data_IF_511454623681
#
_entry.id   IF_511454623681
#
_cell.length_a   1.000
_cell.length_b   1.000
_cell.length_c   1.000
_cell.angle_alpha   90.00
_cell.angle_beta   90.00
_cell.angle_gamma   90.00
#
_symmetry.space_group_name_H-M   'P 1'
#
loop_
_entity.id
_entity.type
_entity.pdbx_description
1 polymer ?
#
# COMPACT_ATOMS: atom_id res chain seq x y z
N UNK A 1 -41.53 2.66 45.89
CA UNK A 1 -40.99 3.43 45.19
C UNK A 1 -39.61 3.49 44.83
N UNK A 2 -39.27 3.05 43.79
CA UNK A 2 -37.57 2.61 43.22
C UNK A 2 -37.19 4.80 43.26
N UNK A 3 -35.76 4.84 42.98
CA UNK A 3 -34.49 4.22 42.38
C UNK A 3 -33.28 4.41 43.18
N UNK A 4 -32.39 4.78 42.59
CA UNK A 4 -31.89 4.58 41.50
C UNK A 4 -30.05 4.08 42.13
N UNK A 5 -29.39 2.87 41.50
CA UNK A 5 -28.28 2.38 41.58
C UNK A 5 -27.39 2.69 40.56
N UNK A 6 -26.71 3.48 40.58
CA UNK A 6 -25.50 4.17 39.27
C UNK A 6 -24.70 2.77 39.16
N UNK A 7 -24.68 2.34 38.06
CA UNK A 7 -24.39 1.21 37.28
C UNK A 7 -22.97 2.29 36.41
N UNK A 8 -22.21 2.31 36.58
CA UNK A 8 -21.02 3.25 36.05
C UNK A 8 -20.23 2.12 34.89
N UNK A 9 -20.92 1.88 33.78
CA UNK A 9 -20.55 1.18 32.66
C UNK A 9 -19.50 2.41 32.04
N UNK A 10 -17.92 1.37 32.50
CA UNK A 10 -17.01 2.30 31.76
C UNK A 10 -16.66 0.98 30.31
N UNK A 11 -17.65 1.83 28.87
CA UNK A 11 -16.74 1.57 28.08
C UNK A 11 -15.57 1.77 27.18
N UNK A 12 -14.26 0.66 27.20
CA UNK A 12 -13.10 1.11 27.19
C UNK A 12 -13.16 0.72 25.48
N UNK A 13 -13.39 2.77 25.07
CA UNK A 13 -13.25 2.74 23.54
C UNK A 13 -11.89 2.22 23.42
N UNK A 14 -11.54 1.09 22.79
CA UNK A 14 -10.60 0.84 22.31
C UNK A 14 -10.32 2.27 20.66
N UNK A 15 -9.86 2.64 20.82
CA UNK A 15 -9.18 3.66 19.05
C UNK A 15 -8.31 2.52 18.56
N UNK A 16 -8.71 2.28 17.02
CA UNK A 16 -7.82 1.43 16.47
C UNK A 16 -7.09 2.40 15.68
N UNK A 17 -5.93 3.20 16.52
CA UNK A 17 -5.26 4.02 15.22
C UNK A 17 -4.34 3.28 14.63
N UNK A 18 -5.07 2.54 12.89
CA UNK A 18 -4.28 2.16 11.80
C UNK A 18 -2.83 3.52 11.96
N UNK A 19 -1.88 3.30 12.13
CA UNK A 19 -0.82 3.57 11.86
C UNK A 19 -0.41 3.65 10.27
N UNK A 20 -0.37 4.65 9.84
CA UNK A 20 -0.36 4.81 8.58
C UNK A 20 1.51 4.56 8.19
N UNK A 21 1.97 3.27 7.24
CA UNK A 21 2.86 3.21 7.34
C UNK A 21 3.40 3.33 5.64
N UNK A 22 4.79 4.14 5.75
CA UNK A 22 4.92 4.55 4.36
C UNK A 22 5.24 3.63 3.31
N UNK A 23 4.53 3.65 2.10
CA UNK A 23 5.37 3.12 1.23
C UNK A 23 6.63 2.66 0.84
N UNK A 24 7.46 1.52 0.91
CA UNK A 24 8.53 1.35 0.36
C UNK A 24 8.84 2.01 -0.71
N UNK A 25 7.95 2.01 -1.77
CA UNK A 25 8.01 2.28 -3.41
C UNK A 25 8.37 3.88 -3.26
N UNK A 26 9.81 4.21 -3.77
CA UNK A 26 9.99 5.59 -4.45
C UNK A 26 8.90 5.88 -5.63
N UNK A 27 8.36 7.24 -5.73
CA UNK A 27 7.99 7.53 -6.81
C UNK A 27 6.61 6.76 -7.31
N UNK A 28 6.02 5.88 -6.66
CA UNK A 28 4.66 4.43 -6.77
C UNK A 28 3.71 5.60 -7.82
N UNK A 29 3.38 6.89 -7.51
CA UNK A 29 2.71 7.30 -8.23
C UNK A 29 2.62 8.01 -9.71
N UNK A 30 4.38 8.05 -9.71
CA UNK A 30 5.20 8.50 -11.00
C UNK A 30 4.69 10.10 -10.88
N UNK A 31 4.99 10.80 -9.71
CA UNK A 31 4.39 12.44 -9.95
C UNK A 31 5.51 12.97 -9.84
N UNK A 32 6.94 12.38 -9.84
CA UNK A 32 8.58 13.20 -10.21
C UNK A 32 8.86 13.82 -10.96
N UNK A 33 8.69 13.14 -12.14
CA UNK A 33 8.61 13.83 -13.19
C UNK A 33 7.77 14.63 -13.87
N UNK A 34 7.90 15.89 -14.07
CA UNK A 34 6.87 17.22 -14.66
C UNK A 34 6.52 17.02 -16.41
N UNK A 35 5.02 16.09 -16.08
CA UNK A 35 4.29 15.97 -17.64
C UNK A 35 3.37 17.75 -17.57
N UNK A 36 3.30 18.42 -18.85
CA UNK A 36 2.73 19.16 -19.04
C UNK A 36 0.68 18.55 -18.82
N UNK A 37 -0.12 19.41 -18.49
CA UNK A 37 -1.53 19.68 -18.89
C UNK A 37 -1.87 18.93 -19.60
N UNK A 38 -2.92 17.87 -19.76
CA UNK A 38 -3.54 17.19 -21.23
C UNK A 38 -2.09 16.78 -21.94
N UNK A 39 -1.32 16.37 -21.39
CA UNK A 39 -0.05 15.69 -22.63
C UNK A 39 0.21 14.87 -22.24
N UNK A 40 1.53 13.92 -22.79
CA UNK A 40 2.11 12.66 -22.42
C UNK A 40 3.89 12.98 -22.49
N UNK A 41 4.44 12.49 -22.23
CA UNK A 41 5.99 11.87 -21.88
C UNK A 41 6.74 10.85 -21.48
N UNK A 42 7.20 10.31 -22.65
CA UNK A 42 8.30 9.32 -22.31
C UNK A 42 9.68 9.57 -21.82
N UNK A 43 10.30 8.62 -21.03
CA UNK A 43 11.78 8.87 -20.27
C UNK A 43 12.75 7.53 -20.38
N UNK A 44 13.88 7.57 -20.24
CA UNK A 44 14.08 6.29 -20.07
C UNK A 44 14.01 5.91 -18.45
N UNK A 45 13.70 4.63 -17.84
CA UNK A 45 13.80 4.44 -16.89
C UNK A 45 14.78 4.59 -15.31
N UNK A 46 16.22 4.92 -15.97
CA UNK A 46 17.28 5.84 -15.12
C UNK A 46 16.36 7.43 -14.68
N UNK A 47 15.84 7.63 -15.53
CA UNK A 47 14.93 9.46 -15.42
C UNK A 47 13.83 9.49 -14.61
N UNK A 48 13.19 8.30 -13.86
CA UNK A 48 12.11 8.15 -13.54
C UNK A 48 12.47 7.95 -12.17
N UNK A 49 12.50 8.50 -10.67
CA UNK A 49 13.23 8.61 -9.46
C UNK A 49 12.40 6.77 -8.93
N UNK A 50 13.31 6.03 -8.80
CA UNK A 50 13.11 4.67 -8.38
C UNK A 50 12.48 3.54 -9.43
N UNK A 51 12.88 3.94 -10.65
CA UNK A 51 12.50 3.24 -11.44
C UNK A 51 13.55 2.46 -12.36
N UNK A 52 13.71 0.80 -12.57
CA UNK A 52 14.47 0.48 -13.78
C UNK A 52 14.16 -0.20 -14.53
N UNK A 53 14.81 -0.61 -15.89
CA UNK A 53 14.35 -1.80 -17.09
C UNK A 53 14.01 -0.36 -17.91
N UNK A 54 12.49 -0.66 -18.89
CA UNK A 54 12.26 -0.53 -20.32
C UNK A 54 12.04 1.22 -19.59
N UNK A 55 11.90 2.03 -21.04
CA UNK A 55 10.79 3.39 -21.30
C UNK A 55 10.05 3.67 -20.28
N UNK A 56 9.66 4.95 -19.61
CA UNK A 56 8.04 4.69 -19.13
C UNK A 56 7.78 6.46 -19.66
N UNK A 57 6.48 5.73 -20.04
CA UNK A 57 5.74 6.60 -20.19
C UNK A 57 4.40 7.45 -19.13
N UNK A 58 4.70 8.99 -18.68
CA UNK A 58 4.23 9.27 -18.16
C UNK A 58 3.05 10.06 -18.89
N UNK A 59 1.08 9.80 -17.94
CA UNK A 59 0.40 10.65 -18.83
C UNK A 59 0.17 11.92 -17.94
N UNK A 60 -0.24 13.36 -18.35
CA UNK A 60 -0.79 13.84 -17.03
C UNK A 60 -2.18 14.04 -17.62
N UNK A 61 -3.39 13.68 -17.51
CA UNK A 61 -4.22 14.15 -17.81
C UNK A 61 -5.32 14.02 -19.18
N UNK A 62 -4.42 13.36 -20.20
CA UNK A 62 -4.52 13.57 -21.57
C UNK A 62 -6.10 12.54 -21.64
N UNK A 63 -6.39 13.08 -23.02
CA UNK A 63 -7.99 12.65 -23.07
C UNK A 63 -8.80 12.17 -21.96
N UNK A 64 -8.75 13.38 -21.39
CA UNK A 64 -9.48 13.16 -19.96
C UNK A 64 -8.99 12.13 -18.62
N UNK A 65 -8.16 11.37 -19.33
CA UNK A 65 -7.97 10.04 -18.08
C UNK A 65 -7.26 10.61 -16.77
N UNK A 66 -8.34 10.79 -15.59
CA UNK A 66 -7.72 10.78 -14.26
C UNK A 66 -6.60 9.95 -13.87
N UNK A 67 -5.54 10.17 -12.93
CA UNK A 67 -4.92 9.49 -12.89
C UNK A 67 -5.61 8.81 -11.61
N UNK A 68 -5.11 7.48 -10.79
CA UNK A 68 -5.82 6.80 -9.85
C UNK A 68 -5.21 7.70 -8.46
N UNK A 69 -4.03 8.15 -8.42
CA UNK A 69 -3.78 8.77 -7.30
C UNK A 69 -3.04 9.82 -8.51
N UNK A 70 -2.72 11.08 -7.39
CA UNK A 70 -2.04 12.44 -7.86
C UNK A 70 -2.65 13.05 -9.08
N UNK A 71 -2.15 13.36 -10.26
CA UNK A 71 -2.22 14.14 -11.56
C UNK A 71 -1.68 13.27 -12.35
N UNK A 72 -0.55 12.52 -12.03
CA UNK A 72 -0.08 11.80 -13.25
C UNK A 72 0.33 9.95 -13.01
N UNK A 73 0.32 8.98 -14.34
CA UNK A 73 0.09 7.94 -14.17
C UNK A 73 1.31 7.32 -14.98
N UNK A 74 1.96 6.11 -15.35
CA UNK A 74 2.44 5.47 -15.89
C UNK A 74 1.63 4.51 -16.97
N UNK A 75 2.29 4.41 -18.28
CA UNK A 75 2.16 3.30 -18.82
C UNK A 75 3.22 2.41 -19.02
N UNK A 76 3.21 1.18 -18.72
CA UNK A 76 3.75 -0.12 -18.87
C UNK A 76 4.77 -0.05 -20.87
N UNK A 77 3.91 0.04 -22.09
CA UNK A 77 4.59 0.05 -23.01
C UNK A 77 4.88 1.35 -23.72
N UNK A 78 5.56 2.18 -22.91
CA UNK A 78 6.15 3.31 -23.13
C UNK A 78 6.26 3.61 -24.81
N UNK A 79 6.11 4.77 -25.15
CA UNK A 79 7.12 4.78 -26.69
C UNK A 79 8.32 4.98 -26.81
N UNK A 80 9.33 4.52 -27.66
CA UNK A 80 10.65 5.10 -28.17
C UNK A 80 11.16 3.40 -28.53
N UNK A 81 12.57 3.43 -28.78
CA UNK A 81 12.91 2.21 -28.50
C UNK A 81 13.41 1.74 -27.24
N UNK A 82 12.73 0.14 -27.48
CA UNK A 82 12.97 -0.40 -26.27
C UNK A 82 13.43 -1.87 -26.87
N UNK A 83 14.51 -2.79 -26.46
CA UNK A 83 14.55 -4.09 -26.31
C UNK A 83 13.94 -5.17 -25.67
N UNK A 84 13.91 -6.19 -26.22
CA UNK A 84 12.67 -7.18 -25.39
C UNK A 84 11.09 -6.93 -25.04
N UNK A 85 10.97 -7.42 -24.57
CA UNK A 85 9.36 -7.45 -23.58
C UNK A 85 9.64 -5.96 -22.86
N UNK A 86 8.27 -4.96 -22.76
CA UNK A 86 8.56 -3.87 -22.23
C UNK A 86 8.24 -4.30 -20.49
N UNK A 87 9.57 -4.00 -19.79
CA UNK A 87 9.47 -4.03 -18.06
C UNK A 87 9.85 -2.98 -17.56
N UNK A 88 9.49 -2.91 -16.06
CA UNK A 88 9.52 -1.86 -15.21
C UNK A 88 9.91 -2.57 -13.99
N UNK A 89 10.69 -2.33 -12.92
CA UNK A 89 10.78 -2.56 -11.57
C UNK A 89 11.49 -1.74 -11.02
N UNK A 90 11.07 -1.80 -9.63
CA UNK A 90 11.89 -1.81 -8.54
C UNK A 90 12.26 -2.35 -7.29
N UNK A 91 13.71 -1.80 -7.22
CA UNK A 91 13.86 -2.87 -6.07
C UNK A 91 13.96 -2.02 -4.99
N UNK A 92 13.60 -2.82 -3.32
CA UNK A 92 13.76 -2.00 -2.33
C UNK A 92 13.98 -3.02 -1.28
N UNK A 93 14.78 -2.84 -0.23
CA UNK A 93 15.05 -2.89 0.90
C UNK A 93 14.13 -4.04 1.85
N UNK A 94 14.05 -4.98 2.17
CA UNK A 94 13.28 -5.97 3.02
C UNK A 94 13.89 -6.58 3.94
N UNK A 95 13.03 -7.17 5.20
CA UNK A 95 13.98 -8.02 6.11
C UNK A 95 13.49 -9.62 5.77
N UNK A 96 14.25 -10.82 5.89
CA UNK A 96 14.31 -11.65 5.52
C UNK A 96 13.33 -12.29 6.84
N UNK A 97 11.77 -13.00 6.31
CA UNK A 97 11.15 -13.73 7.02
C UNK A 97 9.78 -12.74 7.71
N UNK A 98 10.06 -11.24 7.00
CA UNK A 98 8.69 -10.34 7.31
C UNK A 98 8.07 -10.64 6.26
N UNK A 99 6.54 -10.32 6.66
CA UNK A 99 5.59 -9.96 5.84
C UNK A 99 4.92 -8.53 5.14
N UNK A 100 5.16 -8.48 4.03
CA UNK A 100 4.89 -7.12 3.29
C UNK A 100 4.10 -7.05 2.61
N UNK A 101 2.50 -6.04 2.87
CA UNK A 101 1.33 -5.79 1.84
C UNK A 101 2.20 -4.99 0.29
N UNK A 102 1.16 -5.96 -0.75
CA UNK A 102 1.08 -4.27 -1.77
C UNK A 102 0.23 -4.23 -2.29
N UNK A 103 -0.01 -3.17 -3.11
CA UNK A 103 -1.07 -2.70 -3.77
C UNK A 103 -0.49 -1.92 -5.35
N UNK A 104 -1.69 -1.95 -5.94
CA UNK A 104 -0.90 -1.23 -7.48
C UNK A 104 -2.32 -1.03 -7.95
N UNK A 105 -2.74 0.42 -8.68
CA UNK A 105 -3.83 0.74 -9.42
C UNK A 105 -3.42 0.35 -11.11
N UNK A 106 -4.17 -0.29 -11.58
CA UNK A 106 -4.18 -0.19 -13.15
C UNK A 106 -5.46 0.14 -13.99
N UNK A 107 -5.44 -0.35 -15.17
CA UNK A 107 -6.17 0.56 -16.40
C UNK A 107 -5.79 -0.14 -17.65
N UNK A 108 -7.33 0.05 -18.32
CA UNK A 108 -7.11 -0.83 -19.94
C UNK A 108 -6.89 0.58 -20.48
N UNK A 109 -6.04 0.76 -21.38
CA UNK A 109 -5.52 1.87 -22.24
C UNK A 109 -6.95 1.93 -23.01
N UNK A 110 -6.88 0.65 -24.62
CA UNK A 110 -7.37 0.95 -25.60
C UNK A 110 -8.27 -0.52 -25.48
N UNK A 111 -8.39 -1.48 -25.23
CA UNK A 111 -9.35 -2.50 -25.16
C UNK A 111 -9.23 -3.23 -23.95
N UNK A 112 -10.23 -4.29 -23.97
CA UNK A 112 -10.73 -5.25 -22.68
C UNK A 112 -9.90 -6.45 -22.82
N UNK A 113 -8.61 -6.69 -23.70
CA UNK A 113 -7.88 -7.92 -23.51
C UNK A 113 -6.27 -7.55 -23.39
N UNK A 114 -5.93 -6.64 -22.73
CA UNK A 114 -5.08 -5.91 -21.96
C UNK A 114 -4.48 -6.79 -20.71
N UNK A 115 -2.88 -7.16 -21.06
CA UNK A 115 -2.74 -7.83 -19.74
C UNK A 115 -1.14 -7.65 -19.69
N UNK A 116 -0.55 -7.92 -18.16
CA UNK A 116 0.91 -8.09 -17.91
C UNK A 116 1.04 -9.22 -16.96
N UNK A 117 2.53 -9.35 -16.71
CA UNK A 117 2.76 -9.95 -15.92
C UNK A 117 3.29 -9.51 -14.67
N UNK A 118 2.95 -10.12 -13.39
CA UNK A 118 3.27 -9.14 -12.14
C UNK A 118 3.94 -9.88 -11.18
N UNK A 119 4.90 -9.61 -10.67
CA UNK A 119 5.96 -10.61 -9.84
C UNK A 119 6.27 -9.75 -8.56
N UNK A 120 6.54 -10.13 -7.40
CA UNK A 120 6.56 -9.95 -6.06
C UNK A 120 6.83 -10.91 -5.20
N UNK A 121 8.71 -11.14 -4.69
CA UNK A 121 9.17 -12.31 -4.14
C UNK A 121 8.78 -13.67 -4.72
N UNK A 122 7.87 -14.55 -4.34
CA UNK A 122 7.41 -15.85 -4.66
C UNK A 122 6.44 -15.74 -5.64
N UNK A 123 5.50 -14.42 -5.77
CA UNK A 123 4.35 -13.83 -6.43
C UNK A 123 5.04 -14.14 -7.68
N UNK A 124 4.00 -14.63 -8.79
CA UNK A 124 4.49 -14.16 -10.54
C UNK A 124 2.80 -15.04 -10.94
N UNK A 125 2.52 -13.56 -11.28
CA UNK A 125 1.38 -13.65 -12.19
C UNK A 125 0.53 -13.14 -13.33
N UNK A 126 -0.37 -13.80 -14.22
CA UNK A 126 -0.80 -12.75 -15.33
C UNK A 126 -2.05 -12.12 -14.59
N UNK A 127 -1.73 -10.31 -14.81
CA UNK A 127 -2.87 -9.39 -14.10
C UNK A 127 -3.78 -9.21 -15.60
N UNK A 128 -5.02 -9.72 -15.59
CA UNK A 128 -5.47 -9.57 -17.31
C UNK A 128 -6.54 -8.50 -16.78
N UNK A 129 -6.69 -7.19 -17.58
CA UNK A 129 -7.74 -6.05 -17.72
C UNK A 129 -9.26 -6.51 -18.64
N UNK A 130 -10.02 -6.65 -17.78
CA UNK A 130 -10.87 -6.56 -18.81
C UNK A 130 -12.21 -5.55 -18.84
N UNK A 131 -11.57 -4.54 -17.95
CA UNK A 131 -12.41 -3.33 -17.56
C UNK A 131 -12.11 -2.61 -18.52
N UNK A 132 -12.59 -1.77 -19.71
CA UNK A 132 -12.41 -0.81 -20.29
C UNK A 132 -12.71 0.74 -19.22
N UNK A 133 -11.47 1.49 -19.32
CA UNK A 133 -11.59 3.31 -18.75
C UNK A 133 -11.65 2.94 -17.66
N UNK A 134 -11.86 1.89 -16.37
CA UNK A 134 -12.06 1.88 -15.23
C UNK A 134 -10.38 1.66 -14.43
N UNK A 135 -10.58 2.17 -13.41
CA UNK A 135 -8.90 1.64 -12.69
C UNK A 135 -9.40 0.54 -11.47
N UNK A 136 -8.45 -0.20 -11.32
CA UNK A 136 -8.87 -1.33 -10.67
C UNK A 136 -7.92 -1.32 -9.62
N UNK A 137 -7.64 -2.43 -8.71
CA UNK A 137 -6.80 -2.33 -7.73
C UNK A 137 -6.28 -3.63 -7.71
N UNK A 138 -4.95 -4.04 -7.55
CA UNK A 138 -4.56 -5.30 -7.44
C UNK A 138 -3.47 -5.16 -5.58
N UNK A 139 -4.15 -6.21 -5.20
CA UNK A 139 -3.52 -5.92 -3.78
C UNK A 139 -3.12 -7.53 -3.77
N UNK A 140 -2.41 -7.78 -2.19
CA UNK A 140 -1.77 -9.05 -1.71
C UNK A 140 -0.61 -8.68 -0.52
N UNK A 141 -0.21 -10.15 -0.23
CA UNK A 141 0.95 -10.32 1.08
C UNK A 141 2.22 -10.99 0.24
N UNK A 142 2.86 -10.46 0.74
CA UNK A 142 3.97 -11.81 0.27
C UNK A 142 5.24 -12.04 1.51
N UNK A 143 5.80 -12.78 2.33
CA UNK A 143 6.87 -13.05 2.61
C UNK A 143 8.23 -12.53 2.16
N UNK A 144 9.18 -12.14 2.93
CA UNK A 144 10.44 -11.80 1.90
C UNK A 144 11.66 -12.92 2.32
N UNK A 145 12.03 -13.32 1.60
CA UNK A 145 13.07 -15.01 1.25
C UNK A 145 14.10 -13.98 1.36
N UNK A 146 14.50 -12.39 1.23
CA UNK A 146 16.45 -11.98 0.79
C UNK A 146 16.24 -10.45 1.53
N UNK A 147 17.08 -10.03 2.13
CA UNK A 147 17.16 -8.87 2.38
C UNK A 147 16.81 -7.36 1.17
N UNK A 148 16.17 -8.25 -0.31
CA UNK A 148 15.98 -7.04 -1.05
C UNK A 148 15.00 -8.08 -2.14
N UNK A 149 14.16 -6.93 -1.85
CA UNK A 149 12.82 -7.75 -3.06
C UNK A 149 12.66 -6.64 -4.24
N UNK A 150 12.05 -7.34 -5.12
CA UNK A 150 12.16 -6.43 -6.57
C UNK A 150 10.48 -6.44 -6.84
N UNK A 151 9.72 -5.77 -6.79
CA UNK A 151 8.60 -5.66 -7.74
C UNK A 151 8.69 -5.36 -8.96
N UNK A 152 7.96 -5.90 -10.17
CA UNK A 152 8.28 -5.89 -11.48
C UNK A 152 6.74 -6.24 -12.45
N UNK A 153 6.71 -5.25 -13.25
CA UNK A 153 5.65 -5.72 -14.00
C UNK A 153 6.02 -5.59 -15.72
N UNK A 154 6.07 -6.66 -15.98
CA UNK A 154 6.59 -6.92 -17.95
C UNK A 154 4.94 -7.26 -18.21
N UNK A 155 5.01 -6.29 -19.94
CA UNK A 155 4.03 -6.06 -20.49
C UNK A 155 4.13 -7.53 -21.09
N UNK A 156 2.69 -7.72 -21.48
CA UNK A 156 2.38 -9.09 -22.37
C UNK A 156 1.90 -8.66 -23.84
N UNK A 157 1.67 -7.30 -23.97
CA UNK A 157 1.14 -6.66 -25.14
C UNK A 157 2.39 -6.29 -26.24
N UNK A 158 1.47 -6.87 -27.71
CA UNK A 158 3.03 -5.63 -28.62
C UNK A 158 2.51 -4.31 -28.67
N UNK A 159 3.91 -3.52 -29.45
CA UNK A 159 3.53 -2.31 -29.94
C UNK A 159 3.34 -1.30 -28.32
N UNK A 160 3.61 -0.10 -28.53
CA UNK A 160 3.86 0.87 -28.00
C UNK A 160 2.13 1.20 -27.03
N UNK A 161 1.22 1.07 -27.07
CA UNK A 161 0.09 0.80 -26.40
C UNK A 161 -0.06 -0.53 -25.39
N UNK A 162 0.22 -0.03 -23.85
CA UNK A 162 -0.01 -0.73 -22.95
C UNK A 162 -1.33 -0.09 -21.73
N UNK A 163 -1.38 -1.40 -20.88
CA UNK A 163 -2.00 -0.82 -19.68
C UNK A 163 -1.03 0.57 -18.42
N UNK A 164 -2.05 1.42 -18.43
CA UNK A 164 -1.97 1.87 -17.03
C UNK A 164 -1.39 1.62 -16.00
N UNK A 165 -0.45 1.58 -15.02
CA UNK A 165 -0.32 1.91 -13.76
C UNK A 165 0.04 3.16 -12.92
N UNK A 166 -0.31 3.03 -11.79
CA UNK A 166 -0.28 3.70 -10.97
C UNK A 166 -0.32 3.84 -9.27
N UNK A 167 0.22 4.57 -8.35
CA UNK A 167 -0.38 4.08 -6.88
C UNK A 167 0.30 2.69 -6.23
N UNK A 168 1.49 2.75 -6.89
CA UNK A 168 2.24 1.43 -6.70
C UNK A 168 2.84 1.21 -5.09
N UNK A 169 2.34 0.50 -4.33
CA UNK A 169 2.86 0.70 -2.86
C UNK A 169 3.43 -0.58 -2.26
N UNK A 170 4.15 -0.62 -1.63
CA UNK A 170 4.89 -1.86 -0.69
C UNK A 170 4.49 -1.47 0.97
N UNK A 171 4.24 -1.98 1.83
CA UNK A 171 4.29 -1.36 3.22
C UNK A 171 4.88 -2.77 4.43
N UNK A 172 5.19 -2.47 5.21
CA UNK A 172 5.71 -3.48 6.04
C UNK A 172 3.80 -4.26 6.56
N UNK A 173 3.68 -5.39 6.73
CA UNK A 173 2.40 -5.98 7.34
C UNK A 173 2.31 -5.03 8.83
N UNK A 174 1.43 -4.78 8.97
CA UNK A 174 1.08 -4.22 11.01
C UNK A 174 1.31 -5.57 11.61
N UNK A 175 2.76 -5.00 12.37
CA UNK A 175 3.03 -5.91 13.45
C UNK A 175 1.56 -5.86 14.71
N UNK A 176 0.80 -7.09 14.44
CA UNK A 176 -0.24 -7.14 15.47
C UNK A 176 0.09 -6.99 16.36
N UNK A 177 -0.58 -6.02 17.20
CA UNK A 177 0.00 -5.63 18.58
C UNK A 177 0.31 -7.41 19.53
N UNK A 178 0.93 -7.60 19.81
CA UNK A 178 0.61 -8.86 20.19
C UNK A 178 0.19 -8.55 21.80
N UNK A 179 -1.16 -9.40 22.00
CA UNK A 179 -1.95 -9.43 22.82
C UNK A 179 -1.26 -9.87 23.89
N UNK A 180 -0.11 -9.03 24.58
CA UNK A 180 0.03 -9.02 26.04
C UNK A 180 -1.13 -9.10 27.04
N UNK A 181 -1.73 -10.69 27.12
CA UNK A 181 -2.29 -10.81 28.14
C UNK A 181 -2.43 -10.57 29.64
N UNK A 182 -2.96 -9.11 30.16
CA UNK A 182 -2.16 -8.65 31.44
C UNK A 182 -3.66 -9.87 32.31
N UNK A 183 -2.66 -10.25 33.00
CA UNK A 183 -2.88 -11.36 33.75
C UNK A 183 -4.17 -10.43 34.80
N UNK A 184 -5.32 -11.03 34.86
CA UNK A 184 -6.35 -10.10 35.22
C UNK A 184 -6.47 -10.10 37.04
N UNK A 185 -5.83 -11.07 37.27
CA UNK A 185 -5.04 -11.04 38.30
C UNK A 185 -4.35 -9.91 39.14
N UNK A 186 -3.40 -9.21 38.48
CA UNK A 186 -2.46 -8.56 38.60
C UNK A 186 -3.60 -6.86 38.54
N UNK A 187 -4.96 -6.99 37.65
CA UNK A 187 -5.40 -5.83 37.37
C UNK A 187 -5.94 -5.42 38.88
N UNK A 188 -6.64 -6.95 38.92
CA UNK A 188 -7.82 -6.64 40.05
C UNK A 188 -6.50 -6.09 41.29
N UNK A 189 -5.39 -7.32 41.50
CA UNK A 189 -4.68 -6.32 42.53
C UNK A 189 -4.60 -5.40 42.73
N UNK A 190 -4.00 -4.27 41.88
CA UNK A 190 -3.94 -2.63 42.20
C UNK A 190 -5.19 -2.31 42.28
N UNK A 191 -5.96 -3.11 41.37
CA UNK A 191 -7.64 -2.26 42.16
C UNK A 191 -7.96 -2.23 42.94
N UNK A 192 -7.74 -3.34 43.94
CA UNK A 192 -8.18 -3.71 45.47
C UNK A 192 -7.10 -3.37 46.66
N UNK A 193 -6.05 -3.19 45.94
CA UNK A 193 -4.78 -2.32 46.61
C UNK A 193 -5.18 -0.65 46.90
N UNK A 194 -5.51 -0.13 45.21
CA UNK A 194 -6.28 1.17 45.57
C UNK A 194 -7.61 1.21 46.65
N UNK A 195 -8.43 0.76 46.44
CA UNK A 195 -9.59 0.72 47.28
C UNK A 195 -9.50 0.53 49.06
N UNK A 196 -8.83 -0.07 49.03
CA UNK A 196 -8.17 -0.52 50.05
C UNK A 196 -7.63 0.61 50.72
N UNK A 197 -6.78 0.40 50.42
CA UNK A 197 -5.79 2.61 50.15
C UNK A 197 -6.93 3.87 50.61
N UNK A 198 -7.64 3.78 50.10
CA UNK A 198 -8.99 4.66 49.84
C UNK A 198 -9.29 4.58 51.12
N UNK A 199 -10.65 3.59 51.43
CA UNK A 199 -11.14 3.37 52.74
C UNK A 199 -10.18 3.49 53.44
N UNK A 200 -8.79 3.21 54.19
CA UNK A 200 -8.10 3.86 55.23
C UNK A 200 -8.05 5.08 55.18
N UNK A 201 -7.42 5.68 54.59
CA UNK A 201 -7.52 7.18 54.14
C UNK A 201 -8.60 7.85 54.89
N UNK A 202 -10.17 7.59 54.79
CA UNK A 202 -11.25 8.16 55.00
C UNK A 202 -11.03 7.67 56.44
N UNK A 203 -10.97 6.85 57.23
CA UNK A 203 -10.73 6.86 58.49
C UNK A 203 -10.01 7.58 59.40
N UNK A 204 -8.70 8.37 58.70
CA UNK A 204 -7.95 8.92 59.29
C UNK A 204 -8.62 10.89 59.33
N UNK A 205 -9.97 10.97 58.67
CA UNK A 205 -10.48 11.82 58.23
C UNK A 205 -11.57 12.40 59.37
N UNK A 206 -11.82 11.86 60.68
CA UNK A 206 -12.57 12.00 61.74
C UNK A 206 -12.03 12.88 62.98
#
# INVERSE_FOLDING_TARGET
MNFLTTAVLVVGLSLWSVAAQATLIINGGFEANTVAKNNWKYFSATQVAGWEGSNIEIWHGLNGIKAAEGNQHAELNADGSNKGAWEIYQNFATEMGKTYDFSFMYRARTNNKEAFLFSIGDIKTTVNNYSLGQWLKFTGSFTANSLLSTIRFTSLNSGTMGNFLDDVQVTAAPVQPQSVTVDEASTLSVLALGLVLLALRRRRSV
#
